data_IF_403162274827
#
_entry.id   IF_403162274827
#
_cell.length_a   1.000
_cell.length_b   1.000
_cell.length_c   1.000
_cell.angle_alpha   90.00
_cell.angle_beta   90.00
_cell.angle_gamma   90.00
#
_symmetry.space_group_name_H-M   'P 1'
#
loop_
_entity.id
_entity.type
_entity.pdbx_description
1 polymer ?
#
# COMPACT_ATOMS: atom_id res chain seq x y z
N UNK A 1 -1.63 -25.25 -24.67
CA UNK A 1 -1.96 -23.89 -23.73
C UNK A 1 -1.20 -23.57 -22.64
N UNK A 2 -0.25 -22.71 -22.84
CA UNK A 2 -0.06 -21.99 -21.15
C UNK A 2 -0.88 -21.70 -20.86
N UNK A 3 -1.18 -21.75 -19.36
CA UNK A 3 -1.97 -21.14 -18.84
C UNK A 3 -0.86 -19.78 -18.55
N UNK A 4 -2.09 -18.81 -18.79
CA UNK A 4 -1.27 -17.09 -19.07
C UNK A 4 -2.21 -16.28 -17.85
N UNK A 5 -1.44 -16.23 -16.87
CA UNK A 5 -1.95 -15.46 -15.58
C UNK A 5 -2.43 -14.46 -16.60
N UNK A 6 -3.79 -13.17 -16.90
CA UNK A 6 -4.15 -12.22 -17.20
C UNK A 6 -3.41 -11.12 -16.70
N UNK A 7 -3.22 -10.21 -16.97
CA UNK A 7 -2.75 -8.50 -16.52
C UNK A 7 -3.83 -8.69 -14.71
N UNK A 8 -5.47 -8.86 -15.18
CA UNK A 8 -6.15 -8.84 -13.52
C UNK A 8 -5.81 -9.89 -12.61
N UNK A 9 -5.21 -10.61 -12.92
CA UNK A 9 -4.87 -12.11 -12.28
C UNK A 9 -3.52 -11.36 -11.72
N UNK A 10 -2.34 -11.08 -12.48
CA UNK A 10 -0.84 -10.58 -11.63
C UNK A 10 -1.27 -9.01 -10.70
N UNK A 11 -2.24 -8.50 -11.04
CA UNK A 11 -2.51 -7.30 -10.41
C UNK A 11 -3.39 -7.52 -9.39
N UNK A 12 -4.10 -8.47 -8.92
CA UNK A 12 -5.23 -9.38 -7.54
C UNK A 12 -4.62 -9.09 -6.52
N UNK A 13 -3.44 -9.77 -6.49
CA UNK A 13 -2.34 -9.98 -5.19
C UNK A 13 -2.24 -8.86 -4.83
N UNK A 14 -1.61 -8.15 -5.53
CA UNK A 14 -0.95 -6.27 -5.06
C UNK A 14 -2.42 -5.55 -4.82
N UNK A 15 -3.65 -5.80 -5.32
CA UNK A 15 -4.26 -4.95 -4.97
C UNK A 15 -5.20 -5.69 -3.55
N UNK A 16 -4.95 -6.71 -3.25
CA UNK A 16 -5.44 -7.41 -2.07
C UNK A 16 -4.03 -6.80 -1.14
N UNK A 17 -2.88 -7.01 -1.07
CA UNK A 17 -1.89 -6.46 -0.41
C UNK A 17 -2.37 -4.63 -0.49
N UNK A 18 -2.70 -3.82 -0.77
CA UNK A 18 -2.99 -2.65 -0.46
C UNK A 18 -4.24 -2.31 0.15
N UNK A 19 -5.21 -3.27 0.00
CA UNK A 19 -6.31 -3.40 0.72
C UNK A 19 -5.89 -3.59 2.00
N UNK A 20 -5.16 -4.58 2.39
CA UNK A 20 -4.69 -4.83 3.41
C UNK A 20 -3.77 -3.81 4.91
N UNK A 21 -3.10 -3.22 3.85
CA UNK A 21 -2.34 -2.27 4.57
C UNK A 21 -2.81 -1.00 4.61
N UNK A 22 -4.24 -0.44 3.66
CA UNK A 22 -4.92 0.13 4.17
C UNK A 22 -5.93 -0.03 5.55
N UNK A 23 -6.53 -1.22 5.07
CA UNK A 23 -7.21 -1.43 6.47
C UNK A 23 -6.37 -1.52 8.09
N UNK A 24 -5.09 -2.22 8.01
CA UNK A 24 -4.82 -2.27 9.13
C UNK A 24 -4.10 -0.82 9.74
N UNK A 25 -3.56 0.35 8.07
CA UNK A 25 -3.61 1.60 8.72
C UNK A 25 -4.89 2.18 9.45
N UNK A 26 -5.76 1.82 8.54
CA UNK A 26 -7.13 2.44 9.61
C UNK A 26 -7.08 2.15 10.82
N UNK A 27 -6.87 0.43 11.26
CA UNK A 27 -7.41 0.22 12.40
C UNK A 27 -6.25 0.78 13.36
N UNK A 28 -4.78 0.72 12.96
CA UNK A 28 -3.70 1.51 13.90
C UNK A 28 -4.26 3.05 14.03
N UNK A 29 -4.54 3.67 13.26
CA UNK A 29 -5.14 5.04 13.44
C UNK A 29 -6.97 4.97 14.48
N UNK A 30 -7.43 4.31 14.51
CA UNK A 30 -8.74 4.49 15.48
C UNK A 30 -8.10 4.14 16.59
N UNK A 31 -7.13 3.29 16.97
CA UNK A 31 -6.73 2.55 18.24
C UNK A 31 -5.96 3.77 18.99
N UNK A 32 -5.15 4.53 18.27
CA UNK A 32 -4.35 5.97 18.47
C UNK A 32 -5.52 6.91 18.52
N UNK A 33 -6.37 7.30 18.06
CA UNK A 33 -7.62 8.01 18.15
C UNK A 33 -8.34 8.15 19.29
N UNK A 34 -8.31 6.58 20.13
CA UNK A 34 -8.94 6.80 21.40
C UNK A 34 -8.32 6.73 22.37
N UNK A 35 -6.98 7.15 22.35
CA UNK A 35 -6.13 7.64 23.34
C UNK A 35 -6.39 8.83 23.71
N UNK A 36 -7.07 9.26 25.07
CA UNK A 36 -7.73 10.88 25.00
C UNK A 36 -7.38 11.12 26.77
N UNK A 37 -7.28 12.22 26.63
CA UNK A 37 -6.46 12.90 28.16
C UNK A 37 -7.82 13.55 29.48
N UNK A 38 -8.53 12.84 29.82
CA UNK A 38 -10.17 12.80 30.59
C UNK A 38 -9.56 14.53 31.34
N UNK A 39 -8.97 14.99 31.08
CA UNK A 39 -8.99 16.47 31.70
C UNK A 39 -7.45 17.00 31.59
N UNK A 40 -7.69 18.76 31.56
CA UNK A 40 -6.60 19.47 31.29
C UNK A 40 -4.87 19.41 32.06
N UNK A 41 -3.82 19.15 31.98
CA UNK A 41 -3.06 19.05 32.49
C UNK A 41 -2.70 20.38 33.14
N UNK A 42 -2.56 19.87 34.61
CA UNK A 42 -2.07 20.78 35.86
C UNK A 42 -1.04 20.84 36.26
N UNK A 43 -0.71 19.65 36.52
CA UNK A 43 0.64 18.76 37.30
C UNK A 43 1.62 18.15 36.11
N UNK A 44 2.96 18.19 36.50
CA UNK A 44 4.43 17.97 36.34
C UNK A 44 3.93 16.39 35.28
N UNK A 45 2.84 15.54 36.06
CA UNK A 45 2.71 14.03 35.88
C UNK A 45 2.06 14.12 34.62
N UNK A 46 0.73 15.04 34.54
CA UNK A 46 0.11 15.23 32.86
C UNK A 46 0.13 16.25 32.28
N UNK A 47 1.66 16.76 32.05
CA UNK A 47 2.42 17.25 31.33
C UNK A 47 3.13 16.27 31.11
N UNK A 48 3.25 15.40 31.31
CA UNK A 48 4.66 14.07 30.93
C UNK A 48 3.32 13.29 29.83
N UNK A 49 2.49 12.75 30.66
CA UNK A 49 1.73 11.79 29.93
C UNK A 49 1.04 12.83 28.23
N UNK A 50 0.76 14.08 28.01
CA UNK A 50 0.64 14.55 27.16
C UNK A 50 1.78 14.25 26.12
N UNK A 51 2.99 14.54 26.68
CA UNK A 51 4.57 14.34 26.05
C UNK A 51 4.23 13.24 25.61
N UNK A 52 4.00 11.65 26.20
CA UNK A 52 4.08 10.16 25.82
C UNK A 52 2.80 9.62 24.79
N UNK A 53 1.43 10.83 24.90
CA UNK A 53 0.34 10.86 24.09
C UNK A 53 0.72 11.39 22.96
N UNK A 54 1.56 12.28 22.86
CA UNK A 54 2.11 12.86 21.53
C UNK A 54 3.57 12.50 20.54
N UNK A 55 4.07 11.58 21.43
CA UNK A 55 5.04 10.54 20.90
C UNK A 55 4.08 9.22 19.97
N UNK A 56 3.23 8.90 21.07
CA UNK A 56 2.37 7.98 20.00
C UNK A 56 1.87 7.95 19.36
N UNK A 57 1.10 8.88 19.27
CA UNK A 57 0.55 9.76 17.82
C UNK A 57 1.27 9.93 16.87
N UNK A 58 2.68 10.58 16.69
CA UNK A 58 3.57 10.75 15.74
C UNK A 58 4.66 9.52 15.36
N UNK A 59 4.67 8.98 16.68
CA UNK A 59 5.13 7.35 16.02
C UNK A 59 4.52 6.53 15.25
N UNK A 60 3.46 5.82 15.42
CA UNK A 60 2.51 5.78 14.94
C UNK A 60 1.51 6.46 13.36
N UNK A 61 1.79 6.94 13.72
CA UNK A 61 1.27 8.17 12.47
C UNK A 61 2.66 8.52 11.18
N UNK A 62 3.50 8.11 11.77
CA UNK A 62 5.13 7.56 10.56
C UNK A 62 4.79 6.65 10.37
N UNK A 63 4.29 5.46 11.36
CA UNK A 63 4.31 3.73 10.70
C UNK A 63 3.20 4.06 9.41
N UNK A 64 2.33 4.22 9.90
CA UNK A 64 1.19 4.33 9.25
C UNK A 64 1.40 4.95 7.41
N UNK A 65 1.83 6.13 7.59
CA UNK A 65 2.41 6.96 6.27
C UNK A 65 3.64 6.05 5.50
N UNK A 66 4.72 5.35 6.48
CA UNK A 66 5.18 4.40 5.66
C UNK A 66 5.03 3.29 4.54
N UNK A 67 4.00 2.58 5.53
CA UNK A 67 3.44 1.44 5.03
C UNK A 67 2.63 1.40 4.15
N UNK A 68 1.76 2.64 4.12
CA UNK A 68 0.85 2.96 3.02
C UNK A 68 1.57 3.49 1.76
N UNK A 69 2.88 4.19 1.67
CA UNK A 69 3.97 4.71 0.70
C UNK A 69 4.23 3.38 -0.06
N UNK A 70 4.39 2.32 1.05
CA UNK A 70 5.21 1.29 0.86
C UNK A 70 4.12 0.34 -0.69
N UNK A 71 3.12 0.17 -0.18
CA UNK A 71 2.04 -0.44 -0.40
C UNK A 71 1.07 0.25 -1.57
N UNK A 72 1.52 1.64 -2.15
CA UNK A 72 1.04 2.63 -2.98
C UNK A 72 1.95 2.19 -3.92
N UNK A 73 3.68 2.16 -3.48
CA UNK A 73 4.65 1.91 -4.76
C UNK A 73 4.50 0.77 -5.44
N UNK A 74 4.51 -0.47 -3.96
CA UNK A 74 4.45 -1.64 -4.82
C UNK A 74 2.87 -1.72 -6.03
N UNK A 75 1.75 -1.14 -5.40
CA UNK A 75 1.03 -1.15 -6.21
C UNK A 75 1.29 -0.55 -7.89
N UNK A 76 1.52 0.70 -8.05
CA UNK A 76 1.97 1.43 -9.13
C UNK A 76 3.19 0.55 -10.11
N UNK A 77 4.15 -0.15 -9.09
CA UNK A 77 5.71 -0.91 -9.52
C UNK A 77 4.96 -2.01 -10.74
N UNK A 78 3.68 -2.48 -9.79
CA UNK A 78 3.24 -4.16 -10.64
C UNK A 78 2.34 -3.78 -12.06
N UNK A 79 1.42 -2.29 -11.19
CA UNK A 79 0.48 -1.82 -12.64
C UNK A 79 1.35 -1.30 -14.25
N UNK A 80 2.71 -0.86 -13.61
CA UNK A 80 3.84 -0.35 -15.04
C UNK A 80 4.51 -1.77 -15.33
N UNK A 81 4.57 -2.83 -15.01
CA UNK A 81 5.05 -4.31 -15.15
C UNK A 81 3.90 -4.62 -15.80
N UNK A 82 2.78 -5.11 -15.78
CA UNK A 82 1.85 -5.48 -15.79
C UNK A 82 1.20 -4.76 -17.27
N UNK A 83 1.42 -3.35 -17.59
CA UNK A 83 1.44 -2.60 -18.76
C UNK A 83 2.58 -2.96 -19.93
N UNK A 84 3.96 -3.28 -19.18
CA UNK A 84 4.75 -3.24 -20.07
C UNK A 84 4.68 -5.00 -20.69
N UNK A 85 4.52 -5.68 -20.07
CA UNK A 85 4.41 -7.24 -20.42
C UNK A 85 2.78 -6.91 -21.47
N UNK A 86 2.21 -6.40 -21.85
CA UNK A 86 1.02 -6.23 -22.24
C UNK A 86 1.27 -5.99 -23.54
N UNK A 87 2.50 -4.78 -23.53
CA UNK A 87 2.89 -4.25 -24.66
C UNK A 87 3.71 -4.81 -25.49
N UNK A 88 4.56 -6.00 -24.88
CA UNK A 88 5.69 -6.94 -25.11
C UNK A 88 5.12 -7.90 -25.82
N UNK A 89 3.62 -8.18 -25.39
CA UNK A 89 3.44 -9.50 -26.46
C UNK A 89 2.50 -9.01 -27.59
N UNK A 90 2.00 -7.72 -27.29
CA UNK A 90 1.25 -7.03 -28.92
C UNK A 90 2.49 -7.20 -29.45
N UNK A 91 3.65 -6.95 -29.33
CA UNK A 91 4.74 -6.74 -30.18
C UNK A 91 4.88 -8.30 -30.75
N UNK A 92 5.53 -8.98 -29.67
CA UNK A 92 6.23 -10.40 -30.12
C UNK A 92 4.98 -11.31 -30.89
N UNK A 93 4.00 -10.96 -30.49
CA UNK A 93 2.43 -11.51 -31.30
C UNK A 93 2.51 -11.16 -32.85
N UNK A 94 2.84 -9.86 -33.08
CA UNK A 94 2.74 -8.92 -34.33
C UNK A 94 4.14 -9.70 -34.80
N UNK A 95 5.14 -9.95 -34.62
CA UNK A 95 6.66 -10.16 -35.21
C UNK A 95 6.26 -11.98 -35.53
N UNK A 96 5.81 -12.72 -34.66
CA UNK A 96 5.61 -14.24 -35.12
C UNK A 96 5.09 -14.24 -36.31
N UNK A 97 3.77 -13.48 -36.43
CA UNK A 97 2.87 -13.40 -37.41
C UNK A 97 3.57 -12.80 -38.56
N UNK A 98 4.86 -11.71 -38.66
CA UNK A 98 5.35 -11.39 -39.83
C UNK A 98 5.93 -12.68 -40.08
N UNK A 99 6.82 -13.34 -39.28
CA UNK A 99 7.44 -14.30 -39.65
C UNK A 99 6.98 -15.68 -40.14
N UNK A 100 5.73 -15.61 -40.12
CA UNK A 100 4.89 -16.75 -40.94
C UNK A 100 4.51 -16.45 -42.27
N UNK A 101 4.24 -15.83 -41.88
CA UNK A 101 3.82 -14.81 -44.01
C UNK A 101 4.84 -14.70 -44.91
N UNK A 102 6.44 -15.20 -44.37
CA UNK A 102 7.16 -14.68 -45.66
C UNK A 102 7.76 -16.50 -45.90
#
# INVERSE_FOLDING_TARGET
MLDRDSTPEVLRPVGAYLHAMTSGAGQVRAAVGDFTLPCRPSSSLDHALVGELDWITETFGNAVRQCLGRADLAFRVAVDGANAHDIADLLGGAAVRGHQQT
#
